data_IF_819286291249
#
_entry.id   IF_819286291249
#
_cell.length_a   1.000
_cell.length_b   1.000
_cell.length_c   1.000
_cell.angle_alpha   90.00
_cell.angle_beta   90.00
_cell.angle_gamma   90.00
#
_symmetry.space_group_name_H-M   'P 1'
#
loop_
_entity.id
_entity.type
_entity.pdbx_description
1 polymer ?
#
# COMPACT_ATOMS: atom_id res chain seq x y z
N UNK A 1 2.32 -11.88 1.82
CA UNK A 1 3.18 -13.06 0.65
C UNK A 1 3.98 -13.49 2.07
N UNK A 2 3.41 -15.48 2.35
CA UNK A 2 3.36 -16.01 3.40
C UNK A 2 5.07 -16.27 2.47
N UNK A 3 5.98 -16.24 3.18
CA UNK A 3 7.44 -16.71 3.15
C UNK A 3 7.67 -18.11 3.40
N UNK A 4 6.36 -18.47 4.48
CA UNK A 4 6.35 -19.77 5.04
C UNK A 4 7.38 -20.14 5.99
N UNK A 5 7.73 -21.25 6.16
CA UNK A 5 8.26 -21.81 7.57
C UNK A 5 9.99 -21.78 6.74
N UNK A 6 9.95 -21.44 5.87
CA UNK A 6 11.40 -21.05 5.21
C UNK A 6 12.46 -20.63 6.11
N UNK A 7 12.07 -19.32 6.68
CA UNK A 7 12.89 -18.39 7.66
C UNK A 7 12.49 -18.17 8.70
N UNK A 8 12.94 -17.40 10.01
CA UNK A 8 12.60 -16.54 10.87
C UNK A 8 11.87 -14.94 10.17
N UNK A 9 11.26 -14.33 10.38
CA UNK A 9 11.11 -12.92 10.22
C UNK A 9 10.34 -12.41 11.46
N UNK A 10 10.77 -10.68 10.81
CA UNK A 10 10.06 -9.90 12.04
C UNK A 10 9.47 -9.42 11.34
N UNK A 11 8.43 -7.93 12.10
CA UNK A 11 7.62 -6.99 11.11
C UNK A 11 7.88 -5.85 12.36
N UNK A 12 8.71 -4.73 11.81
CA UNK A 12 8.55 -3.64 12.50
C UNK A 12 7.59 -2.36 11.54
N UNK A 13 7.34 -1.24 12.22
CA UNK A 13 7.01 0.03 12.06
C UNK A 13 8.29 1.02 11.10
N UNK A 14 8.13 1.36 10.00
CA UNK A 14 8.72 2.37 9.55
C UNK A 14 9.70 3.58 10.24
N UNK A 15 11.23 3.49 9.95
CA UNK A 15 11.51 4.24 10.86
C UNK A 15 11.61 5.85 10.57
N UNK A 16 10.23 5.94 10.29
CA UNK A 16 9.63 7.35 9.94
C UNK A 16 8.56 8.10 10.66
N UNK A 17 8.92 9.24 11.06
CA UNK A 17 7.39 10.25 11.95
C UNK A 17 5.81 9.82 11.25
N UNK A 18 6.06 9.61 10.01
CA UNK A 18 4.97 9.65 8.85
C UNK A 18 4.85 8.41 8.05
N UNK A 19 3.98 7.63 7.91
CA UNK A 19 3.49 6.73 7.81
C UNK A 19 2.57 7.13 5.87
N UNK A 20 3.14 6.27 5.34
CA UNK A 20 2.01 6.32 3.78
C UNK A 20 1.27 4.65 3.67
N UNK A 21 0.18 5.42 3.37
CA UNK A 21 -1.17 4.88 3.37
C UNK A 21 -1.08 3.92 1.88
N UNK A 22 -0.55 2.64 1.65
CA UNK A 22 -0.65 2.01 0.16
C UNK A 22 -2.46 0.85 0.28
N UNK A 23 -2.64 1.13 -0.90
CA UNK A 23 -3.43 -0.44 -0.53
C UNK A 23 -4.65 -0.84 -1.93
N UNK A 24 -5.15 -1.57 -2.35
CA UNK A 24 -5.98 -1.80 -3.55
C UNK A 24 -7.17 -1.80 -3.39
N UNK A 25 -7.77 -0.32 -4.36
CA UNK A 25 -9.29 0.07 -3.88
C UNK A 25 -10.02 -0.84 -4.94
N UNK A 26 -11.10 -0.68 -4.40
CA UNK A 26 -12.23 -1.72 -4.69
C UNK A 26 -13.32 -0.38 -5.54
N UNK A 27 -13.89 -0.44 -6.78
CA UNK A 27 -14.31 0.53 -7.52
C UNK A 27 -15.51 0.02 -8.19
N UNK A 28 -16.80 0.61 -7.85
CA UNK A 28 -18.34 0.17 -8.27
C UNK A 28 -18.30 1.12 -9.44
N UNK A 29 -18.69 0.49 -10.88
CA UNK A 29 -18.34 1.71 -12.19
C UNK A 29 -20.53 2.01 -11.69
N UNK A 30 -20.25 3.29 -12.63
CA UNK A 30 -21.48 3.74 -12.44
C UNK A 30 -22.64 3.36 -13.95
N UNK A 31 -21.75 3.39 -14.33
CA UNK A 31 -22.55 2.60 -15.90
C UNK A 31 -22.75 1.33 -15.26
N UNK A 32 -23.93 0.57 -16.41
CA UNK A 32 -24.78 -0.75 -16.07
C UNK A 32 -26.25 -0.88 -15.45
N UNK A 33 -27.17 -1.96 -15.22
CA UNK A 33 -28.41 -2.20 -15.12
C UNK A 33 -28.41 -1.73 -13.68
N UNK A 34 -29.37 -1.75 -12.75
CA UNK A 34 -29.82 -1.70 -11.46
C UNK A 34 -29.04 -2.90 -10.77
N UNK A 35 -29.75 -4.13 -11.22
CA UNK A 35 -29.51 -5.87 -11.11
C UNK A 35 -27.74 -5.91 -11.21
N UNK A 36 -27.07 -5.32 -12.01
CA UNK A 36 -25.51 -5.10 -12.24
C UNK A 36 -24.81 -4.37 -10.67
N UNK A 37 -25.36 -3.13 -10.87
CA UNK A 37 -25.11 -2.64 -9.71
C UNK A 37 -25.18 -3.03 -8.58
N UNK A 38 -26.50 -3.65 -8.07
CA UNK A 38 -26.80 -4.25 -6.82
C UNK A 38 -25.59 -5.53 -6.11
N UNK A 39 -25.55 -6.16 -7.95
CA UNK A 39 -24.98 -7.32 -7.49
C UNK A 39 -23.45 -7.14 -7.09
N UNK A 40 -22.85 -6.10 -7.89
CA UNK A 40 -21.68 -5.28 -7.66
C UNK A 40 -21.59 -4.90 -5.60
N UNK A 41 -22.43 -4.37 -5.70
CA UNK A 41 -22.65 -3.99 -4.45
C UNK A 41 -22.68 -4.86 -3.50
N UNK A 42 -23.47 -6.14 -3.23
CA UNK A 42 -23.71 -7.38 -2.74
C UNK A 42 -22.42 -7.55 -2.77
N UNK A 43 -21.24 -7.99 -4.07
CA UNK A 43 -19.71 -8.33 -3.52
C UNK A 43 -19.11 -7.66 -2.88
N UNK A 44 -19.11 -6.65 -2.70
CA UNK A 44 -18.50 -5.38 -2.08
C UNK A 44 -18.49 -5.85 -0.19
N UNK A 45 -20.11 -5.80 -0.29
CA UNK A 45 -20.79 -6.15 1.14
C UNK A 45 -19.84 -7.51 1.48
N UNK A 46 -19.95 -8.54 0.53
CA UNK A 46 -19.50 -9.84 1.24
C UNK A 46 -17.63 -9.79 1.43
N UNK A 47 -16.91 -8.99 0.80
CA UNK A 47 -15.63 -8.89 1.30
C UNK A 47 -15.60 -8.02 2.37
N UNK A 48 -16.78 -6.90 2.60
CA UNK A 48 -16.42 -5.98 3.80
C UNK A 48 -16.36 -7.11 5.08
N UNK A 49 -17.33 -8.15 4.49
CA UNK A 49 -17.66 -9.25 6.09
C UNK A 49 -16.46 -9.72 7.04
N UNK A 50 -16.89 -9.94 7.79
CA UNK A 50 -15.69 -10.30 9.05
C UNK A 50 -14.90 -11.13 8.69
N UNK A 51 -15.12 -12.22 8.72
CA UNK A 51 -14.94 -13.48 8.46
C UNK A 51 -13.67 -13.52 6.88
N UNK A 52 -14.26 -13.17 6.01
CA UNK A 52 -13.48 -12.65 4.54
C UNK A 52 -12.24 -11.30 4.38
N UNK A 53 -12.37 -10.56 5.95
CA UNK A 53 -11.36 -9.39 6.16
C UNK A 53 -10.14 -10.39 6.54
N UNK A 54 -10.62 -10.80 8.00
CA UNK A 54 -10.09 -11.91 8.54
C UNK A 54 -9.09 -13.07 7.84
N UNK A 55 -9.74 -13.60 6.79
CA UNK A 55 -9.19 -14.20 6.04
C UNK A 55 -7.83 -13.53 4.75
N UNK A 56 -8.61 -13.03 4.60
CA UNK A 56 -7.63 -11.70 3.75
C UNK A 56 -6.26 -11.57 4.63
N UNK A 57 -6.59 -10.94 5.38
CA UNK A 57 -5.59 -10.24 6.39
C UNK A 57 -4.36 -11.53 6.69
N UNK A 58 -5.05 -12.71 7.04
CA UNK A 58 -4.18 -13.51 7.94
C UNK A 58 -2.92 -14.11 6.34
N UNK A 59 -3.96 -14.03 5.46
CA UNK A 59 -3.25 -14.80 4.37
C UNK A 59 -2.29 -13.91 3.31
N UNK A 60 -2.62 -12.37 3.43
CA UNK A 60 -1.69 -11.46 2.43
C UNK A 60 -0.76 -10.89 3.78
N UNK A 61 -1.39 -10.21 4.90
CA UNK A 61 -0.98 -9.46 5.69
C UNK A 61 -1.42 -7.95 5.78
N UNK A 62 -2.71 -7.56 4.78
CA UNK A 62 -3.62 -6.86 4.67
C UNK A 62 -3.85 -6.44 5.87
N UNK A 63 -3.84 -5.24 6.17
CA UNK A 63 -4.89 -4.72 7.54
C UNK A 63 -6.01 -4.71 6.97
N UNK A 64 -7.49 -4.93 7.76
CA UNK A 64 -8.68 -4.92 7.68
C UNK A 64 -8.74 -3.24 7.39
N UNK A 65 -10.06 -3.31 6.59
CA UNK A 65 -10.52 -1.57 6.36
C UNK A 65 -11.58 -1.45 7.24
N UNK A 66 -12.40 -2.08 7.64
CA UNK A 66 -13.09 -2.02 9.01
C UNK A 66 -12.93 -2.01 10.87
N UNK A 67 -13.30 -1.19 11.27
CA UNK A 67 -13.04 -0.75 12.50
C UNK A 67 -13.31 -2.05 13.65
N UNK A 68 -14.51 -2.69 13.32
CA UNK A 68 -14.87 -3.70 14.07
C UNK A 68 -14.55 -4.79 14.04
N UNK A 69 -13.30 -5.31 12.79
CA UNK A 69 -12.53 -6.00 12.79
C UNK A 69 -11.02 -5.96 12.96
N UNK A 70 -10.67 -4.49 12.88
CA UNK A 70 -9.43 -4.02 13.52
C UNK A 70 -9.20 -4.66 15.02
N UNK A 71 -10.64 -4.12 15.68
CA UNK A 71 -10.50 -4.07 17.12
C UNK A 71 -10.94 -4.89 17.30
N UNK A 72 -11.41 -6.02 16.39
CA UNK A 72 -11.43 -7.71 17.12
C UNK A 72 -10.34 -8.56 17.95
N UNK A 73 -10.82 -9.32 19.01
CA UNK A 73 -9.83 -10.00 19.61
C UNK A 73 -9.07 -11.08 18.36
N UNK A 74 -9.82 -11.39 17.24
CA UNK A 74 -9.98 -12.40 16.30
C UNK A 74 -8.42 -12.08 15.69
N UNK A 75 -8.96 -10.82 15.48
CA UNK A 75 -7.46 -10.08 14.41
C UNK A 75 -6.13 -9.51 15.56
N UNK A 76 -6.46 -9.16 16.48
CA UNK A 76 -5.30 -8.74 17.39
C UNK A 76 -4.56 -9.80 18.03
N UNK A 77 -5.17 -10.64 18.07
CA UNK A 77 -4.36 -12.21 18.50
C UNK A 77 -4.20 -13.18 17.96
N UNK A 78 -4.28 -12.64 15.87
CA UNK A 78 -4.00 -13.93 15.20
C UNK A 78 -2.35 -14.11 14.96
N UNK A 79 -2.31 -15.25 14.95
CA UNK A 79 -0.93 -15.78 14.91
C UNK A 79 -0.50 -16.31 13.82
N UNK A 80 -1.40 -15.75 12.54
CA UNK A 80 -0.78 -16.09 10.97
C UNK A 80 -0.16 -14.97 10.91
N UNK A 81 -0.16 -13.53 11.42
CA UNK A 81 0.59 -12.31 10.79
C UNK A 81 0.94 -11.66 12.15
N UNK A 82 2.25 -11.17 12.27
CA UNK A 82 2.81 -10.17 12.99
C UNK A 82 2.36 -8.71 12.71
N UNK A 83 1.27 -8.72 11.70
CA UNK A 83 0.65 -6.91 11.44
C UNK A 83 0.36 -6.94 12.36
N UNK A 84 -0.57 -7.17 13.14
CA UNK A 84 -1.29 -7.03 14.31
C UNK A 84 -0.51 -6.22 15.25
N UNK A 85 0.42 -6.83 15.82
CA UNK A 85 1.27 -6.40 16.96
C UNK A 85 2.05 -5.14 16.75
N UNK A 86 1.77 -4.66 15.44
CA UNK A 86 3.17 -3.80 14.95
C UNK A 86 1.56 -2.62 14.35
N UNK A 87 0.64 -2.39 14.75
CA UNK A 87 -0.84 -1.76 14.09
C UNK A 87 -0.88 -0.17 14.71
N UNK A 88 -0.55 -0.32 15.66
CA UNK A 88 -1.17 1.17 16.65
C UNK A 88 0.21 2.62 16.52
N UNK A 89 1.19 1.39 15.95
CA UNK A 89 2.09 2.21 15.28
C UNK A 89 2.37 2.37 13.60
N UNK A 90 1.96 1.18 13.28
CA UNK A 90 2.14 1.47 11.99
C UNK A 90 0.78 2.94 11.07
N UNK A 91 -0.33 2.73 12.13
CA UNK A 91 -1.20 3.63 11.33
C UNK A 91 -1.30 5.33 12.24
N UNK A 92 -0.22 5.70 13.24
CA UNK A 92 -0.21 7.14 13.49
C UNK A 92 0.55 7.75 12.15
N UNK A 93 -0.30 8.96 11.86
CA UNK A 93 0.38 9.82 11.13
C UNK A 93 0.31 9.57 9.68
N UNK A 94 -0.76 9.01 9.43
CA UNK A 94 -1.09 8.10 8.20
C UNK A 94 -1.23 9.33 7.21
N UNK A 95 -0.58 8.80 5.29
CA UNK A 95 -1.03 10.28 4.85
C UNK A 95 -1.33 8.85 3.53
N UNK A 96 -2.17 9.73 2.30
CA UNK A 96 -2.52 8.94 1.48
C UNK A 96 -1.68 9.95 0.19
N UNK A 97 -1.17 9.44 -1.27
CA UNK A 97 -0.36 9.99 -2.39
C UNK A 97 -1.85 10.68 -2.55
N UNK A 98 -1.49 11.88 -2.75
CA UNK A 98 -2.56 12.53 -4.17
C UNK A 98 -3.12 12.09 -5.07
N UNK A 99 -4.26 11.80 -5.31
CA UNK A 99 -5.12 11.24 -6.37
C UNK A 99 -5.42 12.40 -7.41
N UNK A 100 -4.47 13.20 -7.87
CA UNK A 100 -4.56 14.07 -9.02
C UNK A 100 -4.17 13.41 -10.57
N UNK A 101 -4.05 14.32 -11.92
CA UNK A 101 -3.34 14.74 -12.65
C UNK A 101 -1.60 14.39 -12.80
N UNK A 102 -2.27 12.77 -14.02
CA UNK A 102 -0.44 12.73 -13.79
C UNK A 102 0.59 12.20 -12.69
N UNK A 103 -0.30 11.89 -11.56
CA UNK A 103 0.48 11.71 -10.07
C UNK A 103 1.80 10.12 -10.81
N UNK A 104 0.65 8.76 -11.22
CA UNK A 104 1.04 7.81 -11.46
C UNK A 104 2.69 8.46 -12.28
N UNK A 105 2.43 8.81 -13.61
CA UNK A 105 3.30 9.30 -14.56
C UNK A 105 4.71 9.95 -13.61
N UNK A 106 4.17 10.62 -12.58
CA UNK A 106 5.63 11.89 -11.99
C UNK A 106 5.78 10.52 -10.98
N UNK A 107 5.27 9.56 -10.55
CA UNK A 107 5.96 8.30 -9.61
C UNK A 107 6.84 7.62 -10.15
N UNK A 108 6.33 7.13 -11.63
CA UNK A 108 7.00 6.54 -12.32
C UNK A 108 8.78 7.30 -12.58
N UNK A 109 8.47 8.10 -12.66
CA UNK A 109 9.70 8.91 -12.78
C UNK A 109 10.85 8.91 -11.15
N UNK A 110 9.98 8.93 -10.10
CA UNK A 110 10.95 8.67 -8.67
C UNK A 110 11.25 7.46 -8.32
N UNK A 111 10.90 6.80 -9.32
CA UNK A 111 11.37 5.02 -9.13
C UNK A 111 12.61 5.27 -9.77
N UNK A 112 12.59 5.81 -11.36
CA UNK A 112 13.43 5.49 -12.24
C UNK A 112 14.85 6.78 -11.42
N UNK A 113 14.49 7.41 -11.11
CA UNK A 113 15.59 8.40 -10.06
C UNK A 113 16.29 7.36 -9.06
N UNK A 114 15.55 6.75 -8.26
CA UNK A 114 16.10 6.09 -7.21
C UNK A 114 16.61 4.95 -7.56
N UNK A 115 16.24 4.29 -8.64
CA UNK A 115 16.89 3.19 -9.65
C UNK A 115 18.32 3.92 -9.95
N UNK A 116 18.39 5.03 -10.90
CA UNK A 116 19.62 5.40 -11.35
C UNK A 116 20.92 6.18 -10.39
N UNK A 117 20.19 6.36 -9.14
CA UNK A 117 21.35 6.66 -7.85
C UNK A 117 21.67 5.82 -7.77
N UNK A 118 20.88 4.16 -7.25
CA UNK A 118 21.65 3.06 -6.90
C UNK A 118 22.82 2.49 -7.59
N UNK A 119 22.66 2.68 -8.99
CA UNK A 119 22.85 2.41 -10.35
C UNK A 119 24.76 2.91 -10.10
N UNK A 120 24.69 4.47 -10.13
CA UNK A 120 25.73 4.93 -9.81
C UNK A 120 26.63 5.06 -8.49
N UNK A 121 25.59 4.70 -7.40
CA UNK A 121 26.40 4.64 -5.93
C UNK A 121 27.06 3.22 -6.06
N UNK A 122 26.21 2.21 -6.99
CA UNK A 122 26.91 0.85 -7.18
C UNK A 122 28.28 0.71 -7.69
N UNK A 123 28.91 2.21 -8.67
CA UNK A 123 30.01 1.92 -9.28
C UNK A 123 30.93 3.28 -8.69
N UNK A 124 30.36 3.94 -7.04
CA UNK A 124 31.15 4.45 -6.49
C UNK A 124 31.09 5.86 -7.14
N UNK A 125 30.24 6.23 -8.19
CA UNK A 125 29.99 7.57 -8.92
C UNK A 125 29.14 8.18 -8.08
N UNK A 126 29.33 9.77 -8.25
CA UNK A 126 28.70 10.66 -8.16
C UNK A 126 27.26 10.95 -8.46
N UNK A 127 26.28 10.65 -8.17
CA UNK A 127 24.74 10.81 -7.98
C UNK A 127 24.31 12.07 -8.18
N UNK A 128 24.68 13.02 -7.53
CA UNK A 128 23.93 14.44 -7.54
C UNK A 128 23.34 14.89 -9.19
N UNK A 129 23.92 14.64 -10.29
CA UNK A 129 23.28 15.01 -11.67
C UNK A 129 22.09 13.94 -11.95
N UNK A 130 21.94 12.83 -11.29
CA UNK A 130 20.92 11.96 -11.41
C UNK A 130 19.36 12.83 -10.80
N UNK A 131 19.85 12.79 -9.67
CA UNK A 131 18.63 13.48 -8.88
C UNK A 131 18.32 15.17 -9.73
N UNK A 132 19.38 16.03 -10.09
CA UNK A 132 19.19 17.23 -11.29
C UNK A 132 18.24 16.69 -11.94
N UNK A 133 18.58 16.10 -12.73
CA UNK A 133 18.26 15.60 -14.10
C UNK A 133 16.62 14.94 -14.12
N UNK A 134 16.72 14.20 -12.64
CA UNK A 134 15.33 13.45 -12.13
C UNK A 134 14.77 14.10 -12.10
N UNK A 135 14.17 15.61 -10.89
CA UNK A 135 13.28 16.43 -10.54
C UNK A 135 13.11 17.25 -11.90
N UNK A 136 13.83 17.37 -13.14
CA UNK A 136 13.41 17.78 -14.39
C UNK A 136 12.51 16.86 -15.15
N UNK A 137 12.63 16.29 -14.87
CA UNK A 137 11.60 14.60 -15.84
C UNK A 137 10.42 14.12 -15.02
N UNK A 138 10.55 14.75 -13.25
CA UNK A 138 9.67 14.55 -12.57
C UNK A 138 8.70 15.67 -12.57
N UNK A 139 8.88 16.74 -12.97
CA UNK A 139 8.09 18.06 -13.19
C UNK A 139 7.65 17.77 -14.33
N UNK A 140 8.46 17.89 -15.81
CA UNK A 140 7.89 17.14 -16.89
C UNK A 140 6.20 16.79 -16.58
N UNK A 141 6.93 15.36 -16.51
CA UNK A 141 5.70 14.07 -15.81
C UNK A 141 4.02 14.71 -15.17
N UNK A 142 4.98 16.01 -14.53
CA UNK A 142 3.95 16.16 -13.29
C UNK A 142 2.82 17.31 -14.07
N UNK A 143 3.30 18.07 -15.18
CA UNK A 143 2.62 19.03 -15.92
C UNK A 143 2.07 18.73 -17.18
N UNK A 144 2.00 17.14 -17.51
CA UNK A 144 1.67 17.02 -18.36
C UNK A 144 0.35 16.43 -18.44
#
# INVERSE_FOLDING_TARGET
MGVGNKFQYGVAPRPSKYNMQQGTDIYMFNKGTAEQKAAAFMYIKYLLGKNQQLTWADQTGYIPVTNNVINSSAYKNSTKSKVPAQLDKAMKNLYSVPVVKNSNAAYTQLNSIMQNIFAQAKKGQNWNSQIDAGKTKFQSAWNQ
#
